data_IF_570690057907
#
_entry.id   IF_570690057907
#
_cell.length_a   1.000
_cell.length_b   1.000
_cell.length_c   1.000
_cell.angle_alpha   90.00
_cell.angle_beta   90.00
_cell.angle_gamma   90.00
#
_symmetry.space_group_name_H-M   'P 1'
#
loop_
_entity.id
_entity.type
_entity.pdbx_description
1 polymer ?
#
# COMPACT_ATOMS: atom_id res chain seq x y z
N UNK A 1 -4.42 4.17 -11.95
CA UNK A 1 -5.39 3.83 -11.08
C UNK A 1 -6.07 4.73 -10.65
N UNK A 2 -7.67 4.71 -10.69
CA UNK A 2 -8.96 5.92 -10.56
C UNK A 2 -8.47 6.41 -8.75
N UNK A 3 -8.69 7.92 -8.68
CA UNK A 3 -8.91 8.17 -7.34
C UNK A 3 -9.47 7.45 -6.48
N UNK A 4 -10.69 6.46 -7.19
CA UNK A 4 -11.59 5.86 -5.96
C UNK A 4 -11.06 4.50 -6.04
N UNK A 5 -10.26 4.02 -6.48
CA UNK A 5 -9.26 2.82 -6.43
C UNK A 5 -8.13 3.17 -5.13
N UNK A 6 -7.53 4.56 -5.30
CA UNK A 6 -6.67 4.54 -4.29
C UNK A 6 -7.42 5.08 -2.90
N UNK A 7 -8.14 5.21 -2.87
CA UNK A 7 -9.25 5.67 -1.52
C UNK A 7 -9.67 4.06 -1.47
N UNK A 8 -9.91 3.39 -2.14
CA UNK A 8 -10.07 1.76 -1.47
C UNK A 8 -8.63 0.82 -1.21
N UNK A 9 -7.78 0.91 -1.46
CA UNK A 9 -6.46 0.39 -0.72
C UNK A 9 -6.02 1.70 0.55
N UNK A 10 -6.24 2.56 0.67
CA UNK A 10 -6.81 3.14 1.89
C UNK A 10 -7.50 2.66 3.19
N UNK A 11 -8.57 2.51 2.40
CA UNK A 11 -9.76 2.22 3.47
C UNK A 11 -9.24 0.59 4.13
N UNK A 12 -8.97 -0.26 2.84
CA UNK A 12 -8.27 -1.56 3.13
C UNK A 12 -7.46 -1.87 4.36
N UNK A 13 -6.24 -0.95 4.20
CA UNK A 13 -5.34 -0.76 4.87
C UNK A 13 -5.77 -0.30 6.76
N UNK A 14 -6.47 0.73 6.59
CA UNK A 14 -7.04 0.79 7.15
C UNK A 14 -7.66 0.04 7.97
N UNK A 15 -8.48 -0.58 7.66
CA UNK A 15 -9.35 -1.44 8.63
C UNK A 15 -8.27 -2.57 8.79
N UNK A 16 -7.50 -2.91 8.14
CA UNK A 16 -6.33 -4.16 8.40
C UNK A 16 -5.77 -3.74 9.63
N UNK A 17 -4.89 -2.80 9.35
CA UNK A 17 -3.54 -2.07 10.25
C UNK A 17 -4.15 -0.99 11.54
N UNK A 18 -5.10 -0.35 11.35
CA UNK A 18 -5.29 0.00 12.45
C UNK A 18 -6.48 -0.79 13.07
N UNK A 19 -8.25 -1.09 12.40
CA UNK A 19 -8.53 -1.85 13.05
C UNK A 19 -8.43 -2.84 13.91
N UNK A 20 -7.94 -4.07 13.16
CA UNK A 20 -7.21 -5.07 13.32
C UNK A 20 -6.18 -5.25 14.55
N UNK A 21 -5.25 -4.91 13.50
CA UNK A 21 -3.62 -4.94 14.31
C UNK A 21 -3.74 -4.17 14.86
N UNK A 22 -4.27 -2.51 15.39
CA UNK A 22 -4.10 -1.97 16.55
C UNK A 22 -2.86 -1.06 16.45
N UNK A 23 -2.49 -0.41 15.16
CA UNK A 23 -1.46 0.27 14.17
C UNK A 23 -2.05 1.44 14.63
N UNK A 24 -1.22 2.62 15.64
CA UNK A 24 -1.67 4.19 15.73
C UNK A 24 -2.05 4.66 14.10
N UNK A 25 -3.03 5.22 13.91
CA UNK A 25 -3.52 6.03 12.34
C UNK A 25 -2.20 6.92 12.05
N UNK A 26 -2.02 7.62 13.01
CA UNK A 26 -0.62 8.40 12.43
C UNK A 26 0.36 7.91 11.91
N UNK A 27 0.82 6.52 12.18
CA UNK A 27 1.66 5.67 11.73
C UNK A 27 1.38 4.93 9.86
N UNK A 28 0.31 4.59 10.20
CA UNK A 28 -0.45 3.93 8.92
C UNK A 28 0.19 4.38 7.27
N UNK A 29 0.31 5.88 7.43
CA UNK A 29 0.31 6.97 6.34
C UNK A 29 1.47 7.52 6.56
N UNK A 30 2.42 7.57 5.32
CA UNK A 30 4.18 8.00 5.31
C UNK A 30 4.08 8.58 4.13
N UNK A 31 5.38 9.14 4.23
CA UNK A 31 5.70 10.37 2.21
C UNK A 31 5.82 9.10 1.55
N UNK A 32 6.04 7.67 1.38
CA UNK A 32 6.17 7.08 0.25
C UNK A 32 4.73 6.66 -0.18
N UNK A 33 3.69 7.09 0.27
CA UNK A 33 2.23 6.99 -0.40
C UNK A 33 1.83 7.70 -1.42
N UNK A 34 2.95 9.26 -1.75
CA UNK A 34 2.22 9.78 -2.52
C UNK A 34 2.79 9.54 -4.34
N UNK A 35 4.33 8.58 -3.71
CA UNK A 35 5.26 8.44 -4.77
C UNK A 35 5.25 7.04 -5.17
N UNK A 36 4.50 5.57 -4.66
CA UNK A 36 4.74 4.64 -5.17
C UNK A 36 3.12 4.11 -6.14
N UNK A 37 3.43 3.27 -6.49
CA UNK A 37 2.57 2.17 -7.50
C UNK A 37 1.34 1.63 -6.06
N UNK A 38 0.80 1.43 -6.09
CA UNK A 38 -0.73 0.85 -5.56
C UNK A 38 -1.03 -0.10 -6.09
N UNK A 39 -1.46 -1.16 -5.56
CA UNK A 39 -2.13 -2.32 -6.39
C UNK A 39 -3.53 -2.48 -5.47
N UNK A 40 -4.90 -2.77 -6.42
CA UNK A 40 -5.72 -3.06 -5.58
C UNK A 40 -6.34 -4.73 -6.20
N UNK A 41 -6.27 -5.79 -5.21
CA UNK A 41 -7.04 -6.63 -5.59
C UNK A 41 -8.65 -6.58 -5.54
N UNK A 42 -9.80 -6.92 -6.55
CA UNK A 42 -10.86 -6.29 -6.55
C UNK A 42 -11.55 -7.98 -7.11
N UNK A 43 -12.72 -8.11 -6.12
CA UNK A 43 -13.69 -9.10 -6.78
C UNK A 43 -14.35 -9.39 -7.62
N UNK A 44 -14.91 -10.01 -9.11
CA UNK A 44 -15.59 -9.88 -9.74
C UNK A 44 -16.61 -8.69 -10.10
N UNK A 45 -16.95 -8.89 -8.55
CA UNK A 45 -18.62 -7.52 -8.32
C UNK A 45 -18.17 -6.19 -7.81
N UNK A 46 -16.29 -5.93 -7.72
CA UNK A 46 -16.15 -4.73 -7.13
C UNK A 46 -15.54 -4.53 -5.72
N UNK A 47 -16.10 -5.36 -5.34
CA UNK A 47 -15.34 -5.41 -3.66
C UNK A 47 -13.79 -5.42 -3.62
N UNK A 48 -13.39 -4.73 -2.64
CA UNK A 48 -11.83 -4.67 -2.64
C UNK A 48 -11.41 -5.67 -1.23
N UNK A 49 -10.84 -6.19 -1.97
CA UNK A 49 -10.31 -7.99 -1.01
C UNK A 49 -8.77 -7.61 -0.50
N UNK A 50 -8.21 -6.89 -1.02
CA UNK A 50 -7.04 -6.89 -0.30
C UNK A 50 -5.71 -6.12 -0.97
N UNK A 51 -5.14 -5.05 -0.85
CA UNK A 51 -3.59 -4.01 -1.24
C UNK A 51 -2.65 -4.44 -0.97
N UNK A 52 -1.85 -3.34 -1.68
CA UNK A 52 -0.50 -3.37 -1.53
C UNK A 52 0.48 -2.10 -1.86
N UNK A 53 1.83 -2.03 -1.56
CA UNK A 53 2.17 -1.05 -1.79
C UNK A 53 3.53 -1.31 -2.79
N UNK A 54 3.83 -0.76 -3.94
CA UNK A 54 5.08 -0.87 -4.57
C UNK A 54 5.82 0.23 -4.50
N UNK A 55 7.27 0.58 -4.19
CA UNK A 55 8.27 1.24 -3.98
C UNK A 55 8.96 1.35 -5.05
N UNK A 56 9.97 1.94 -5.82
CA UNK A 56 10.68 1.71 -7.04
C UNK A 56 11.93 2.99 -7.44
N UNK A 57 12.79 2.90 -8.08
CA UNK A 57 13.74 3.73 -7.83
C UNK A 57 14.56 4.00 -6.38
N UNK A 58 14.82 5.24 -6.43
CA UNK A 58 15.49 5.55 -5.41
C UNK A 58 15.01 5.93 -4.18
N UNK A 59 13.19 5.58 -4.13
CA UNK A 59 13.02 5.29 -2.76
C UNK A 59 13.20 3.80 -2.27
N UNK A 60 12.39 2.56 -3.24
CA UNK A 60 13.14 1.76 -3.26
C UNK A 60 14.45 0.88 -3.09
N UNK A 61 15.71 1.78 -3.80
CA UNK A 61 17.10 1.56 -3.30
C UNK A 61 17.44 2.02 -2.45
N UNK A 62 16.77 2.61 -1.40
CA UNK A 62 16.96 3.41 -0.13
C UNK A 62 16.69 2.45 1.20
N UNK A 63 15.84 1.25 0.47
CA UNK A 63 15.24 0.20 1.75
C UNK A 63 15.85 -1.32 1.43
N UNK A 64 16.59 -1.52 -0.17
CA UNK A 64 17.02 -2.89 -1.00
C UNK A 64 18.50 -2.63 -1.02
N UNK A 65 19.12 -1.80 -0.67
CA UNK A 65 20.57 -2.00 -0.49
C UNK A 65 21.54 -1.10 -1.50
N UNK A 66 20.44 -0.17 -2.20
CA UNK A 66 21.11 0.51 -3.31
C UNK A 66 20.90 0.29 -4.34
N UNK A 67 20.07 -1.18 -4.94
CA UNK A 67 20.07 -0.91 -6.37
C UNK A 67 18.41 -0.78 -6.96
N UNK A 68 18.86 0.36 -7.80
CA UNK A 68 17.53 1.01 -8.46
C UNK A 68 16.55 0.17 -9.03
N UNK A 69 16.96 -1.32 -9.02
CA UNK A 69 16.53 -2.72 -10.52
C UNK A 69 15.50 -2.90 -9.44
N UNK A 70 15.74 -2.83 -8.32
CA UNK A 70 14.94 -3.77 -7.43
C UNK A 70 13.96 -2.65 -6.71
N UNK A 71 13.07 -3.27 -6.38
CA UNK A 71 11.72 -2.88 -6.18
C UNK A 71 11.15 -3.40 -4.74
N UNK A 72 10.52 -2.70 -3.61
CA UNK A 72 10.09 -2.69 -2.69
C UNK A 72 8.75 -2.90 -2.26
N UNK A 73 8.44 -4.48 -1.87
CA UNK A 73 6.80 -3.91 -1.21
C UNK A 73 6.28 -4.01 -0.01
N UNK A 74 5.24 -3.68 0.13
CA UNK A 74 5.35 -3.35 1.76
C UNK A 74 3.65 -3.00 1.54
N UNK A 75 3.21 -2.75 3.00
CA UNK A 75 2.17 -2.47 3.04
C UNK A 75 0.67 -3.38 2.93
N UNK A 76 0.99 -4.85 2.56
CA UNK A 76 0.69 -5.83 2.32
C UNK A 76 -1.29 -5.54 3.06
N UNK A 77 -2.10 -5.75 3.07
CA UNK A 77 -3.42 -6.12 4.12
C UNK A 77 -4.32 -6.70 2.97
N UNK A 78 -4.89 -7.56 3.84
CA UNK A 78 -6.27 -8.38 3.04
C UNK A 78 -7.05 -8.11 4.29
N UNK A 79 -8.67 -8.35 3.68
CA UNK A 79 -9.72 -8.41 4.21
C UNK A 79 -10.58 -9.46 3.93
#
# INVERSE_FOLDING_TARGET
MEESDLQACFQVRKDVFVGEQNVPEDLEYDAYDATAVHVLAVAADGTALGTGRLLHGADAAGKTGGDPAVGSLGRLAVS
#
